data_IF_824389315780
#
_entry.id   IF_824389315780
#
_cell.length_a   1.000
_cell.length_b   1.000
_cell.length_c   1.000
_cell.angle_alpha   90.00
_cell.angle_beta   90.00
_cell.angle_gamma   90.00
#
_symmetry.space_group_name_H-M   'P 1'
#
loop_
_entity.id
_entity.type
_entity.pdbx_description
1 polymer ?
#
# COMPACT_ATOMS: atom_id res chain seq x y z
N UNK A 1 -6.81 -0.12 28.68
CA UNK A 1 -6.41 -0.52 27.61
C UNK A 1 -5.10 -0.02 26.97
N UNK A 2 -4.06 -1.16 27.21
CA UNK A 2 -2.57 -0.74 26.66
C UNK A 2 -2.57 -1.07 25.08
N UNK A 3 -2.21 0.05 24.59
CA UNK A 3 -1.96 -0.06 22.96
C UNK A 3 -0.35 -0.90 22.98
N UNK A 4 -1.16 -1.88 21.85
CA UNK A 4 0.25 -2.95 21.76
C UNK A 4 0.78 -2.43 20.22
N UNK A 5 0.56 -1.33 19.33
CA UNK A 5 1.34 -0.99 18.29
C UNK A 5 0.63 0.21 17.47
N UNK A 6 1.79 1.45 17.21
CA UNK A 6 0.83 2.29 16.35
C UNK A 6 1.24 2.40 14.93
N UNK A 7 0.63 2.80 14.30
CA UNK A 7 1.12 1.94 12.49
C UNK A 7 0.41 3.36 11.63
N UNK A 8 1.22 3.39 11.08
CA UNK A 8 0.73 4.83 10.28
C UNK A 8 0.62 3.93 8.50
N UNK A 9 -0.82 3.87 8.55
CA UNK A 9 -1.53 3.98 7.03
C UNK A 9 -1.57 5.24 6.24
N UNK A 10 -0.63 4.70 4.95
CA UNK A 10 -0.44 5.78 4.09
C UNK A 10 -0.92 5.14 2.76
N UNK A 11 -2.70 5.63 2.64
CA UNK A 11 -3.56 5.27 1.46
C UNK A 11 -4.94 6.01 1.31
N UNK A 12 -5.15 5.09 -0.03
CA UNK A 12 -6.52 6.07 -0.23
C UNK A 12 -7.86 6.36 0.29
N UNK A 13 -8.88 6.53 0.39
CA UNK A 13 -9.78 6.99 1.12
C UNK A 13 -11.25 6.23 0.64
N UNK A 14 -11.63 5.35 1.40
CA UNK A 14 -12.86 4.63 0.52
C UNK A 14 -14.00 5.10 0.91
N UNK A 15 -14.93 5.70 0.89
CA UNK A 15 -16.27 6.15 1.55
C UNK A 15 -17.02 5.37 1.81
N UNK A 16 -17.19 4.31 1.10
CA UNK A 16 -18.13 2.60 1.55
C UNK A 16 -17.18 2.30 2.90
N UNK A 17 -15.87 2.82 3.60
CA UNK A 17 -15.37 1.98 4.31
C UNK A 17 -15.26 0.16 4.33
N UNK A 18 -14.50 -0.11 3.00
CA UNK A 18 -15.16 -1.43 2.66
C UNK A 18 -13.19 -1.91 2.18
N UNK A 19 -12.36 -0.84 1.96
CA UNK A 19 -11.02 -0.64 1.36
C UNK A 19 -10.24 0.69 2.15
N UNK A 20 -9.28 1.11 1.80
CA UNK A 20 -8.43 1.98 1.90
C UNK A 20 -8.20 1.80 3.44
N UNK A 21 -7.89 3.09 3.92
CA UNK A 21 -7.80 3.90 5.08
C UNK A 21 -8.83 3.39 6.40
N UNK A 22 -9.96 3.54 5.92
CA UNK A 22 -11.30 2.93 6.84
C UNK A 22 -10.95 1.48 6.83
N UNK A 23 -11.07 0.26 6.17
CA UNK A 23 -10.52 -1.11 6.31
C UNK A 23 -9.55 -1.21 6.95
N UNK A 24 -8.06 0.02 7.07
CA UNK A 24 -7.05 -0.75 7.70
C UNK A 24 -6.82 -0.26 9.20
N UNK A 25 -7.86 1.71 9.29
CA UNK A 25 -8.10 1.74 10.43
C UNK A 25 -8.94 0.71 11.57
N UNK A 26 -9.58 0.32 11.19
CA UNK A 26 -10.84 -1.06 11.49
C UNK A 26 -9.91 -2.23 12.08
N UNK A 27 -9.36 -2.49 11.18
CA UNK A 27 -8.38 -3.78 11.44
C UNK A 27 -7.24 -3.20 12.47
N UNK A 28 -6.73 -2.35 12.34
CA UNK A 28 -5.40 -1.86 13.36
C UNK A 28 -6.48 -1.77 14.57
N UNK A 29 -7.20 -1.15 14.75
CA UNK A 29 -8.39 -1.15 16.22
C UNK A 29 -8.45 -2.00 16.51
N UNK A 30 -8.99 -2.86 15.90
CA UNK A 30 -9.71 -4.29 16.52
C UNK A 30 -8.54 -4.88 16.56
N UNK A 31 -7.55 -5.07 16.31
CA UNK A 31 -5.96 -5.97 16.39
C UNK A 31 -6.13 -5.22 17.71
N UNK A 32 -6.52 -4.00 18.61
CA UNK A 32 -5.66 -3.04 20.02
C UNK A 32 -4.35 -2.44 19.54
N UNK A 33 -4.49 -2.10 18.34
CA UNK A 33 -3.54 -1.13 18.38
C UNK A 33 -3.72 0.32 17.69
N UNK A 34 -2.98 1.47 17.81
CA UNK A 34 -3.49 2.67 17.43
C UNK A 34 -3.22 3.32 15.83
N UNK A 35 -3.98 3.14 14.94
CA UNK A 35 -4.02 3.75 13.63
C UNK A 35 -3.57 5.26 13.45
N UNK A 36 -2.54 6.03 12.58
CA UNK A 36 -2.56 6.96 12.06
C UNK A 36 -2.92 7.04 10.87
N UNK A 37 -3.27 8.17 9.90
CA UNK A 37 -3.27 7.85 8.47
C UNK A 37 -2.74 9.28 8.15
N UNK A 38 -2.19 8.61 6.58
CA UNK A 38 -1.96 9.34 5.57
C UNK A 38 -2.77 9.32 4.53
N UNK A 39 -3.60 10.29 4.23
CA UNK A 39 -4.47 10.47 3.03
C UNK A 39 -4.13 10.76 1.31
N UNK A 40 -4.14 9.78 1.08
CA UNK A 40 -3.06 9.97 -0.53
C UNK A 40 -4.34 10.40 -1.98
N UNK A 41 -5.70 9.72 -1.59
CA UNK A 41 -6.54 10.23 -2.34
C UNK A 41 -7.80 9.84 -1.58
N UNK A 42 -8.84 11.02 -2.36
CA UNK A 42 -10.26 10.88 -1.76
C UNK A 42 -10.86 10.32 -2.58
N UNK A 43 -12.11 8.87 -2.28
CA UNK A 43 -12.65 8.42 -3.96
C UNK A 43 -14.20 8.38 -3.27
N UNK A 44 -15.24 9.03 -4.29
CA UNK A 44 -16.31 8.51 -3.94
C UNK A 44 -16.68 6.94 -4.58
N UNK A 45 -16.21 5.81 -3.48
CA UNK A 45 -16.95 4.59 -4.11
C UNK A 45 -17.64 3.77 -3.13
N UNK A 46 -18.27 2.97 -3.53
CA UNK A 46 -19.13 2.10 -3.00
C UNK A 46 -18.86 0.56 -3.62
N UNK A 47 -19.99 -0.49 -2.78
CA UNK A 47 -19.64 -1.80 -3.09
C UNK A 47 -19.45 -2.28 -4.38
N UNK A 48 -19.69 -1.94 -5.46
CA UNK A 48 -19.72 -1.75 -6.70
C UNK A 48 -18.81 -1.57 -8.11
N UNK A 49 -18.09 -0.04 -7.05
CA UNK A 49 -17.20 0.44 -7.86
C UNK A 49 -16.71 1.61 -7.22
N UNK A 50 -15.80 2.63 -7.91
CA UNK A 50 -15.02 3.85 -7.70
C UNK A 50 -15.77 4.42 -8.80
N UNK A 51 -16.32 5.86 -8.37
CA UNK A 51 -17.21 6.61 -9.36
C UNK A 51 -16.38 7.98 -9.86
N UNK A 52 -15.36 8.59 -8.94
CA UNK A 52 -14.64 9.30 -9.09
C UNK A 52 -13.21 9.25 -7.80
N UNK A 53 -11.87 9.53 -8.51
CA UNK A 53 -10.79 9.68 -7.41
C UNK A 53 -10.65 11.32 -7.25
N UNK A 54 -10.31 12.08 -6.17
CA UNK A 54 -9.82 13.25 -6.04
C UNK A 54 -7.98 13.31 -4.88
N UNK A 55 -7.66 13.32 -6.17
CA UNK A 55 -6.03 13.16 -6.01
C UNK A 55 -5.46 14.25 -4.54
N UNK A 56 -4.85 13.73 -3.36
CA UNK A 56 -3.96 14.31 -2.34
C UNK A 56 -2.49 15.07 -3.41
N UNK A 57 -2.21 16.50 -2.76
CA UNK A 57 -1.18 16.88 -3.53
C UNK A 57 0.09 16.39 -2.67
N UNK A 58 1.34 15.81 -3.51
CA UNK A 58 2.21 15.37 -2.77
C UNK A 58 2.58 15.47 -1.81
N UNK A 59 2.93 17.19 -1.46
CA UNK A 59 3.61 17.96 -0.43
C UNK A 59 2.61 17.68 0.61
N UNK A 60 1.28 17.62 0.47
CA UNK A 60 -0.12 17.83 1.67
C UNK A 60 0.13 16.21 1.68
N UNK A 61 0.46 15.28 1.25
CA UNK A 61 0.79 13.64 1.71
C UNK A 61 1.65 13.53 2.77
N UNK A 62 3.03 14.32 2.23
CA UNK A 62 4.38 14.60 2.78
C UNK A 62 4.58 15.22 4.50
N UNK A 63 3.30 16.21 4.34
CA UNK A 63 2.95 16.93 5.91
C UNK A 63 2.08 15.93 6.62
N UNK A 64 0.84 15.50 6.16
CA UNK A 64 0.76 14.14 7.09
C UNK A 64 1.48 13.22 7.70
N UNK A 65 2.48 12.90 6.99
CA UNK A 65 3.22 11.87 7.09
C UNK A 65 4.04 12.30 8.32
N UNK A 66 4.83 13.23 7.87
CA UNK A 66 5.97 14.24 8.80
C UNK A 66 5.34 14.43 10.28
N UNK A 67 4.24 15.28 10.12
CA UNK A 67 3.60 15.85 11.31
C UNK A 67 3.29 15.35 12.33
N UNK A 68 2.33 13.90 11.90
CA UNK A 68 1.54 13.16 12.85
C UNK A 68 3.24 12.18 13.61
N UNK A 69 4.09 11.62 12.21
CA UNK A 69 4.85 11.04 12.99
C UNK A 69 6.08 11.56 13.73
N UNK A 70 6.49 13.17 13.88
CA UNK A 70 6.99 14.15 14.80
C UNK A 70 6.42 13.98 16.10
N UNK A 71 5.30 13.85 16.62
CA UNK A 71 4.61 13.22 17.94
C UNK A 71 4.45 11.75 17.96
N UNK A 72 3.43 11.16 16.99
CA UNK A 72 3.22 9.48 17.12
C UNK A 72 4.36 9.31 16.05
N UNK A 73 5.42 8.61 17.33
CA UNK A 73 6.13 7.39 16.17
C UNK A 73 5.76 6.21 15.74
N UNK A 74 5.46 5.89 15.01
CA UNK A 74 5.12 4.62 14.30
C UNK A 74 5.96 3.16 14.41
N UNK A 75 5.36 2.38 14.90
CA UNK A 75 6.16 0.68 15.22
C UNK A 75 6.10 -0.07 13.84
N UNK A 76 5.20 0.35 13.28
CA UNK A 76 5.30 0.03 11.36
C UNK A 76 4.11 0.80 10.71
N UNK A 77 4.53 0.58 9.29
CA UNK A 77 4.00 1.22 8.47
C UNK A 77 3.14 0.60 7.14
N UNK A 78 1.66 0.66 6.97
CA UNK A 78 0.85 -0.27 6.04
C UNK A 78 0.98 1.07 4.53
N UNK A 79 1.26 0.93 3.57
CA UNK A 79 1.28 1.91 2.03
C UNK A 79 0.05 0.65 1.82
N UNK A 80 -0.87 1.24 1.41
CA UNK A 80 -1.70 1.10 0.09
C UNK A 80 -1.82 1.69 -1.14
N UNK A 81 -3.09 2.02 -1.37
CA UNK A 81 -2.79 2.86 -2.75
C UNK A 81 -2.41 4.09 -3.23
N UNK A 82 -1.38 4.47 -3.63
CA UNK A 82 -0.42 5.71 -4.54
C UNK A 82 -1.04 5.84 -5.95
N UNK A 83 -1.59 6.77 -6.39
CA UNK A 83 -1.80 6.73 -7.64
C UNK A 83 -0.65 7.83 -8.96
N UNK A 84 -0.19 7.92 -8.40
CA UNK A 84 1.27 8.49 -9.29
C UNK A 84 2.69 8.28 -8.52
N UNK A 85 3.30 8.21 -9.76
CA UNK A 85 4.84 8.46 -9.43
C UNK A 85 5.56 9.22 -8.56
N UNK A 86 4.50 10.81 -8.39
CA UNK A 86 5.44 11.22 -7.50
C UNK A 86 4.79 11.57 -6.33
N UNK A 87 3.95 10.60 -6.00
CA UNK A 87 3.25 10.46 -5.13
C UNK A 87 4.02 9.30 -4.05
N UNK A 88 4.18 8.59 -5.35
CA UNK A 88 5.30 7.16 -4.70
C UNK A 88 6.80 7.70 -4.33
N UNK A 89 7.59 8.87 -4.90
CA UNK A 89 8.62 9.52 -4.52
C UNK A 89 8.48 9.91 -3.41
N UNK A 90 7.57 10.60 -3.10
CA UNK A 90 7.15 11.27 -1.58
C UNK A 90 6.67 10.73 -0.63
N UNK A 91 6.52 9.71 -0.65
CA UNK A 91 6.14 8.49 0.53
C UNK A 91 7.49 7.80 0.31
N UNK A 92 7.95 7.46 -0.29
CA UNK A 92 9.49 6.77 -0.16
C UNK A 92 10.33 7.55 -0.20
N UNK A 93 10.29 8.92 0.26
CA UNK A 93 11.22 9.89 0.80
C UNK A 93 11.09 10.32 1.96
N UNK A 94 9.43 10.31 2.66
CA UNK A 94 9.00 10.48 4.14
C UNK A 94 9.26 9.42 4.51
N UNK A 95 8.90 8.13 4.23
CA UNK A 95 9.26 6.84 5.18
C UNK A 95 10.62 6.91 5.41
N UNK A 96 11.50 7.12 4.12
CA UNK A 96 13.05 7.18 5.26
C UNK A 96 13.40 7.65 5.77
N UNK A 97 12.75 9.20 6.21
CA UNK A 97 13.13 9.78 7.21
C UNK A 97 12.70 9.45 8.63
N UNK A 98 11.41 8.13 8.73
CA UNK A 98 10.84 7.60 10.11
C UNK A 98 11.89 6.96 10.66
N UNK A 99 12.55 5.98 10.11
CA UNK A 99 13.67 5.02 10.03
C UNK A 99 12.78 3.66 10.61
N UNK A 100 11.50 3.58 10.41
CA UNK A 100 10.51 2.34 10.32
C UNK A 100 11.04 0.71 9.44
N UNK A 101 11.14 0.48 10.17
CA UNK A 101 11.80 -1.52 9.16
C UNK A 101 10.43 -2.07 9.30
N UNK A 102 9.52 -2.08 9.95
CA UNK A 102 8.31 -2.78 9.61
C UNK A 102 7.60 -2.06 8.76
N UNK A 103 7.69 -2.20 6.97
CA UNK A 103 6.68 -1.67 6.16
C UNK A 103 6.20 -2.86 5.45
N UNK A 104 4.64 -2.68 5.29
CA UNK A 104 3.64 -3.60 4.37
C UNK A 104 3.42 -2.99 3.67
N UNK A 105 3.70 -3.09 2.41
CA UNK A 105 3.32 -2.69 1.13
C UNK A 105 2.17 -3.44 0.09
N UNK A 106 1.17 -3.02 0.43
CA UNK A 106 0.27 -3.29 -1.05
C UNK A 106 -0.22 -3.14 -2.20
N UNK A 107 0.14 -3.23 -2.82
CA UNK A 107 0.67 -3.15 -4.02
C UNK A 107 -0.49 -2.82 -5.10
N UNK A 108 -1.65 -1.53 -4.48
CA UNK A 108 -2.55 -1.53 -4.96
C UNK A 108 -2.77 -1.16 -6.44
N UNK A 109 -3.04 -1.73 -7.40
CA UNK A 109 -2.86 -1.53 -8.76
C UNK A 109 -4.29 -1.30 -10.09
N UNK A 110 -5.65 -1.90 -9.47
CA UNK A 110 -6.71 -1.88 -9.86
C UNK A 110 -7.72 -1.94 -8.62
N UNK A 111 -9.09 -1.06 -8.79
CA UNK A 111 -9.91 -1.32 -7.73
C UNK A 111 -11.00 -2.33 -7.93
N UNK A 112 -11.51 -2.55 -7.13
CA UNK A 112 -12.84 -3.61 -6.93
C UNK A 112 -13.54 -3.16 -8.35
N UNK A 113 -14.23 -3.69 -9.27
CA UNK A 113 -15.00 -2.82 -10.22
C UNK A 113 -13.48 -2.91 -11.53
N UNK A 114 -12.43 -3.14 -11.54
CA UNK A 114 -11.47 -3.32 -12.67
C UNK A 114 -10.94 -1.61 -13.13
N UNK A 115 -11.25 -0.58 -12.31
CA UNK A 115 -10.76 0.94 -12.56
C UNK A 115 -9.40 0.42 -12.63
N UNK A 116 -8.74 1.03 -13.25
CA UNK A 116 -7.07 1.08 -12.95
C UNK A 116 -6.87 2.10 -12.16
N UNK A 117 -5.44 1.87 -11.13
CA UNK A 117 -5.86 3.22 -10.30
C UNK A 117 -4.37 4.25 -10.45
N UNK A 118 -3.89 2.86 -10.89
CA UNK A 118 -2.18 3.44 -11.15
C UNK A 118 -1.46 2.99 -12.79
N UNK A 119 -0.39 3.96 -13.18
CA UNK A 119 0.08 3.66 -14.42
C UNK A 119 1.15 3.11 -14.80
N UNK A 120 1.81 2.80 -15.68
CA UNK A 120 2.77 2.32 -16.15
C UNK A 120 3.93 2.69 -15.49
N UNK A 121 4.57 4.50 -15.75
CA UNK A 121 5.14 4.75 -15.34
C UNK A 121 5.11 4.99 -13.43
N UNK A 122 4.36 4.90 -13.04
CA UNK A 122 3.77 4.53 -11.39
C UNK A 122 4.45 3.22 -10.75
N UNK A 123 3.77 2.19 -11.72
CA UNK A 123 4.16 0.95 -11.15
C UNK A 123 5.82 0.97 -11.22
N UNK A 124 6.63 1.20 -12.41
CA UNK A 124 7.51 1.26 -12.38
C UNK A 124 8.89 2.04 -11.27
N UNK A 125 8.01 3.07 -10.64
CA UNK A 125 8.88 4.00 -9.33
C UNK A 125 8.43 3.10 -8.29
N UNK A 126 7.48 2.82 -8.36
CA UNK A 126 7.02 1.78 -6.79
C UNK A 126 7.70 0.43 -7.00
N UNK A 127 8.32 -0.43 -7.99
CA UNK A 127 9.46 -1.40 -8.08
C UNK A 127 10.83 -0.59 -7.90
N UNK A 128 10.96 0.50 -8.06
CA UNK A 128 12.54 1.14 -7.60
C UNK A 128 12.82 1.59 -6.52
N UNK A 129 11.44 2.22 -6.02
CA UNK A 129 11.68 3.02 -4.98
C UNK A 129 11.28 2.40 -3.53
N UNK A 130 9.88 1.59 -3.80
CA UNK A 130 9.11 0.93 -2.28
C UNK A 130 9.64 -0.63 -1.89
N UNK A 131 9.53 -1.00 -3.38
CA UNK A 131 9.44 -2.83 -3.06
C UNK A 131 10.85 -2.96 -2.12
N UNK A 132 12.19 -2.59 -2.49
CA UNK A 132 13.12 -2.90 -1.79
C UNK A 132 13.16 -1.98 0.05
N UNK A 133 12.08 -1.40 -0.33
CA UNK A 133 12.04 -0.82 1.30
C UNK A 133 10.75 -2.28 2.17
N UNK A 134 9.76 -2.63 1.55
CA UNK A 134 9.00 -3.44 1.81
C UNK A 134 9.28 -4.88 3.19
N UNK A 135 9.29 -4.57 4.46
CA UNK A 135 9.28 -5.64 4.96
C UNK A 135 7.98 -7.28 4.90
N UNK A 136 7.65 -6.54 4.13
CA UNK A 136 6.33 -8.19 3.37
C UNK A 136 5.92 -6.56 2.48
N UNK A 137 5.55 -7.42 1.66
CA UNK A 137 4.60 -6.93 -0.05
C UNK A 137 3.36 -8.50 -0.09
N UNK A 138 2.17 -7.65 -0.15
CA UNK A 138 1.21 -8.56 -0.35
C UNK A 138 -0.05 -7.98 -1.56
N UNK A 139 0.81 -8.66 -2.80
CA UNK A 139 0.07 -8.78 -4.26
C UNK A 139 -1.09 -9.64 -4.05
N UNK A 140 -2.41 -9.61 -5.00
CA UNK A 140 -2.53 -10.21 -5.54
C UNK A 140 -1.87 -11.15 -6.90
N UNK A 141 -3.01 -11.87 -7.40
CA UNK A 141 -2.43 -12.75 -8.92
C UNK A 141 -1.77 -11.31 -9.63
N UNK A 142 -3.24 -10.71 -10.22
CA UNK A 142 -2.94 -10.10 -11.11
C UNK A 142 -1.66 -8.82 -10.87
N UNK A 143 -1.56 -8.17 -9.30
CA UNK A 143 -0.29 -7.69 -9.16
C UNK A 143 0.93 -8.40 -9.07
N UNK A 144 0.67 -9.35 -8.57
CA UNK A 144 2.40 -10.31 -8.89
C UNK A 144 2.54 -10.56 -10.45
N UNK A 145 2.06 -10.37 -11.55
CA UNK A 145 1.90 -10.94 -12.62
C UNK A 145 2.67 -9.58 -13.35
N UNK A 146 2.06 -7.81 -12.70
CA UNK A 146 2.66 -6.91 -13.33
C UNK A 146 4.11 -6.78 -12.98
N UNK A 147 4.21 -6.65 -11.57
CA UNK A 147 5.20 -6.58 -10.67
C UNK A 147 6.72 -7.56 -11.42
N UNK A 148 6.14 -8.78 -11.24
CA UNK A 148 6.99 -9.79 -11.97
C UNK A 148 7.32 -9.85 -13.77
N UNK A 149 6.62 -9.06 -13.88
CA UNK A 149 6.07 -9.44 -15.79
C UNK A 149 6.46 -11.35 -16.39
N UNK A 150 5.64 -12.22 -15.47
CA UNK A 150 5.21 -13.38 -15.52
C UNK A 150 3.72 -13.67 -15.70
N UNK A 151 3.35 -14.79 -15.95
CA UNK A 151 1.74 -15.71 -16.03
C UNK A 151 1.93 -16.29 -14.84
N UNK A 152 1.04 -16.10 -14.63
CA UNK A 152 0.64 -16.97 -13.14
C UNK A 152 -0.82 -17.84 -13.40
N UNK A 153 -0.83 -19.45 -13.62
CA UNK A 153 -1.48 -20.29 -13.93
C UNK A 153 -1.65 -20.84 -12.43
N UNK A 154 -0.74 -21.67 -11.69
CA UNK A 154 -0.64 -22.83 -11.07
C UNK A 154 0.12 -22.25 -9.49
N UNK A 155 0.07 -23.20 -8.71
CA UNK A 155 1.19 -23.31 -7.56
C UNK A 155 2.75 -22.86 -7.81
N UNK A 156 3.30 -23.53 -8.68
CA UNK A 156 4.88 -23.03 -9.05
C UNK A 156 4.66 -21.69 -9.55
N UNK A 157 4.20 -21.32 -10.49
CA UNK A 157 4.07 -20.15 -11.15
C UNK A 157 4.17 -18.75 -9.73
N UNK A 158 3.07 -19.21 -8.86
CA UNK A 158 2.98 -17.88 -7.89
C UNK A 158 4.44 -18.31 -6.91
N UNK A 159 5.30 -19.29 -6.49
CA UNK A 159 5.77 -19.59 -6.01
C UNK A 159 7.69 -18.94 -6.85
N UNK A 160 7.05 -18.87 -8.18
CA UNK A 160 8.07 -18.25 -9.35
C UNK A 160 8.29 -16.39 -8.77
N UNK A 161 7.12 -16.27 -9.50
CA UNK A 161 6.77 -15.17 -9.02
C UNK A 161 6.84 -14.14 -7.57
N UNK A 162 6.86 -15.02 -6.34
CA UNK A 162 7.57 -14.83 -4.95
C UNK A 162 8.80 -14.70 -5.27
N UNK A 163 9.23 -15.96 -5.51
CA UNK A 163 11.01 -15.52 -5.74
C UNK A 163 11.41 -14.54 -6.36
N UNK A 164 11.11 -14.33 -7.45
CA UNK A 164 11.43 -13.07 -8.31
C UNK A 164 11.32 -11.67 -7.75
N UNK A 165 10.24 -11.96 -6.62
CA UNK A 165 9.80 -10.28 -5.65
C UNK A 165 10.88 -10.32 -4.59
N UNK A 166 11.24 -11.54 -4.13
CA UNK A 166 12.06 -11.76 -3.40
C UNK A 166 13.84 -10.82 -3.56
N UNK A 167 14.29 -11.71 -5.05
CA UNK A 167 15.07 -10.84 -5.72
C UNK A 167 15.22 -9.49 -5.73
N UNK A 168 13.96 -8.82 -5.74
CA UNK A 168 13.55 -7.08 -6.06
C UNK A 168 14.01 -6.66 -4.28
N UNK A 169 13.84 -7.76 -3.75
CA UNK A 169 14.96 -6.86 -2.36
C UNK A 169 13.62 -6.82 -1.24
N UNK A 170 12.68 -7.16 -1.63
CA UNK A 170 11.27 -7.87 -0.84
C UNK A 170 11.94 -8.50 0.74
N UNK A 171 11.49 -8.42 1.71
CA UNK A 171 12.37 -9.82 2.46
C UNK A 171 11.15 -10.35 2.59
N UNK A 172 9.49 -10.17 2.26
CA UNK A 172 9.13 -11.72 2.58
C UNK A 172 7.78 -11.02 1.75
N UNK A 173 6.79 -12.02 1.06
CA UNK A 173 5.83 -11.99 -0.05
C UNK A 173 5.31 -12.91 0.11
N UNK A 174 3.70 -12.09 0.71
CA UNK A 174 2.39 -12.79 0.64
C UNK A 174 1.50 -12.89 -0.67
N UNK A 175 1.52 -13.80 -1.15
CA UNK A 175 1.11 -13.61 -2.82
C UNK A 175 -0.56 -14.25 -2.42
N UNK A 176 -1.69 -13.77 -2.76
CA UNK A 176 -2.85 -13.73 -2.06
C UNK A 176 -3.49 -14.54 -4.10
N UNK A 177 -4.29 -15.44 -3.45
CA UNK A 177 -4.49 -16.79 -4.44
C UNK A 177 -5.74 -15.82 -4.79
N UNK A 178 -6.38 -15.52 -3.80
CA UNK A 178 -8.40 -15.00 -3.93
C UNK A 178 -8.96 -14.60 -5.38
N UNK A 179 -8.46 -14.70 -6.28
CA UNK A 179 -8.82 -14.43 -7.80
C UNK A 179 -8.55 -15.15 -8.66
N UNK A 180 -8.82 -16.95 -8.03
CA UNK A 180 -9.17 -17.78 -9.06
C UNK A 180 -10.16 -18.00 -9.54
#
# INVERSE_FOLDING_TARGET
>A
MKIKSKILIIAGSDSSGGAGIQADTKTVTALGGYAMTAITAVTAQNTKGVNSVIPIKPKDIEKQILFTCKDIKPSGIKIGMLHSSEVIKTVAHAIKKLHVTKIVLDPVMVAKGGARLINQSAIKTLKKKLLKKAYLVTPNIPEAEVLTNTKIKNLDDMINAANILLKFGVKNVLLKGGHR
#
